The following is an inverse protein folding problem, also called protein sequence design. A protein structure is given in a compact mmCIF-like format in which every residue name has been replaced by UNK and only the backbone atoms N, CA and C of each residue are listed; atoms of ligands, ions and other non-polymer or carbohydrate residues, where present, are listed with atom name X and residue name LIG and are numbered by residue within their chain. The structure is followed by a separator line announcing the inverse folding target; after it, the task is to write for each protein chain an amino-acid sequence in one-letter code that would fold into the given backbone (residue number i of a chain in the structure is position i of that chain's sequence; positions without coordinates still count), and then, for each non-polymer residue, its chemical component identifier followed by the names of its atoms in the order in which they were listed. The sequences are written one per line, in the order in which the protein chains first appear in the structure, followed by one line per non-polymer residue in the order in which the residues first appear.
data_IF_481757082268
#
_entry.id   IF_481757082268
#
_cell.length_a   1.000
_cell.length_b   1.000
_cell.length_c   1.000
_cell.angle_alpha   90.00
_cell.angle_beta   90.00
_cell.angle_gamma   90.00
#
_symmetry.space_group_name_H-M   'P 1'
#
loop_
_entity.id
_entity.type
_entity.pdbx_description
1 polymer ?
#
# COMPACT_ATOMS: atom_id res chain seq x y z
N UNK A 1 -0.89 -18.36 14.21
CA UNK A 1 -1.48 -18.73 12.72
C UNK A 1 -0.27 -18.34 12.24
N UNK A 2 0.57 -19.55 11.73
CA UNK A 2 1.63 -19.37 10.72
C UNK A 2 1.36 -18.67 9.59
N UNK A 3 2.23 -17.47 9.51
CA UNK A 3 1.60 -16.94 7.67
C UNK A 3 2.88 -17.15 6.61
N UNK A 4 2.63 -17.89 5.60
CA UNK A 4 3.22 -18.50 4.37
C UNK A 4 3.35 -17.57 3.33
N UNK A 5 4.26 -16.68 3.00
CA UNK A 5 4.10 -15.62 1.76
C UNK A 5 4.94 -16.66 0.84
N UNK A 6 4.64 -16.65 -0.43
CA UNK A 6 4.57 -17.69 -1.03
C UNK A 6 5.09 -16.58 -2.97
N UNK A 7 6.32 -16.41 -3.55
CA UNK A 7 6.23 -15.89 -4.68
C UNK A 7 5.57 -16.44 -5.59
N UNK A 8 4.44 -15.87 -6.59
CA UNK A 8 3.76 -16.34 -7.34
C UNK A 8 4.02 -15.45 -8.75
N UNK A 9 4.43 -16.35 -9.61
CA UNK A 9 4.39 -15.95 -11.02
C UNK A 9 3.20 -15.79 -11.73
N UNK A 10 3.34 -14.85 -12.61
CA UNK A 10 2.01 -14.19 -13.72
C UNK A 10 1.14 -15.53 -14.10
N UNK A 11 1.76 -16.29 -14.44
CA UNK A 11 1.13 -17.57 -15.06
C UNK A 11 0.44 -18.39 -14.22
N UNK A 12 1.18 -18.71 -12.78
CA UNK A 12 0.31 -19.06 -11.45
C UNK A 12 -0.80 -18.65 -11.23
N UNK A 13 -0.98 -17.26 -11.17
CA UNK A 13 -1.74 -16.18 -10.59
C UNK A 13 -2.87 -15.78 -11.87
N UNK A 14 -2.79 -15.99 -13.11
CA UNK A 14 -3.83 -16.31 -14.25
C UNK A 14 -4.16 -17.82 -13.55
N UNK A 15 -3.83 -18.74 -13.53
CA UNK A 15 -4.54 -20.09 -12.86
C UNK A 15 -5.08 -20.08 -11.53
N UNK A 16 -4.66 -19.33 -10.75
CA UNK A 16 -5.12 -19.01 -9.75
C UNK A 16 -6.77 -18.42 -9.76
N UNK A 17 -6.71 -17.16 -10.21
CA UNK A 17 -7.74 -16.39 -10.88
C UNK A 17 -9.12 -17.52 -11.71
N UNK A 18 -8.42 -18.49 -12.56
CA UNK A 18 -9.30 -19.32 -13.24
C UNK A 18 -9.90 -20.31 -12.33
N UNK A 19 -9.43 -20.54 -11.15
CA UNK A 19 -9.66 -21.55 -10.69
C UNK A 19 -10.36 -20.73 -8.72
N UNK A 20 -10.92 -19.59 -8.95
CA UNK A 20 -11.52 -18.79 -8.48
C UNK A 20 -12.78 -19.47 -7.58
N UNK A 21 -13.45 -20.50 -8.31
CA UNK A 21 -14.50 -21.57 -7.80
C UNK A 21 -13.96 -22.42 -6.48
N UNK A 22 -12.41 -22.25 -6.59
CA UNK A 22 -12.02 -23.04 -4.99
C UNK A 22 -12.53 -22.37 -4.09
N UNK A 23 -13.28 -22.44 -2.88
CA UNK A 23 -13.92 -21.57 -1.76
C UNK A 23 -12.71 -21.21 -1.20
N UNK A 24 -11.50 -20.34 -1.82
CA UNK A 24 -10.77 -19.39 -0.73
C UNK A 24 -11.19 -18.54 0.19
N UNK A 25 -10.28 -18.50 1.36
CA UNK A 25 -10.53 -17.80 2.37
C UNK A 25 -11.05 -16.37 1.59
N UNK A 26 -11.26 -15.33 2.23
CA UNK A 26 -11.68 -13.88 1.65
C UNK A 26 -10.47 -13.31 1.88
N UNK A 27 -9.35 -13.49 3.03
CA UNK A 27 -8.43 -13.57 3.04
C UNK A 27 -7.29 -13.26 1.72
N UNK A 28 -7.48 -14.61 1.50
CA UNK A 28 -6.57 -14.99 0.27
C UNK A 28 -7.16 -14.21 -0.90
N UNK A 29 -7.96 -14.33 -1.19
CA UNK A 29 -8.62 -13.47 -2.15
C UNK A 29 -8.27 -12.42 -2.05
N UNK A 30 -8.86 -11.42 -1.19
CA UNK A 30 -8.59 -9.87 -0.92
C UNK A 30 -6.63 -9.78 -0.85
N UNK A 31 -6.29 -10.66 -0.44
CA UNK A 31 -4.55 -10.81 -0.78
C UNK A 31 -3.98 -10.90 -2.06
N UNK A 32 -4.51 -11.88 -3.16
CA UNK A 32 -4.23 -11.78 -4.39
C UNK A 32 -4.72 -10.52 -5.14
N UNK A 33 -5.97 -10.13 -5.05
CA UNK A 33 -6.38 -8.83 -5.49
C UNK A 33 -5.60 -7.43 -5.07
N UNK A 34 -5.23 -7.43 -3.39
CA UNK A 34 -3.97 -6.49 -3.18
C UNK A 34 -2.44 -6.48 -4.21
N UNK A 35 -2.36 -7.89 -4.18
CA UNK A 35 -0.58 -8.03 -5.31
C UNK A 35 -0.96 -7.19 -6.23
N UNK A 36 -2.16 -7.70 -7.13
CA UNK A 36 -2.17 -7.08 -8.46
C UNK A 36 -2.72 -6.02 -8.75
N UNK A 37 -3.11 -4.89 -7.73
CA UNK A 37 -3.33 -3.24 -7.11
C UNK A 37 -1.94 -2.54 -7.39
N UNK A 38 -1.18 -3.54 -6.34
CA UNK A 38 0.51 -2.97 -6.12
C UNK A 38 0.95 -2.92 -7.10
N UNK A 39 0.59 -3.97 -8.40
CA UNK A 39 2.17 -4.06 -9.18
C UNK A 39 1.93 -3.18 -10.38
N UNK A 40 -0.22 -2.88 -10.19
CA UNK A 40 -0.40 -1.95 -11.37
C UNK A 40 0.12 -0.72 -11.01
N UNK A 41 0.09 -0.10 -9.63
CA UNK A 41 0.70 0.71 -8.99
C UNK A 41 1.97 0.98 -9.37
N UNK A 42 2.90 0.32 -9.53
CA UNK A 42 4.24 0.57 -9.07
C UNK A 42 4.45 0.69 -10.44
N UNK A 43 4.21 -0.34 -11.61
CA UNK A 43 3.99 0.06 -12.74
C UNK A 43 3.59 1.53 -13.53
N UNK A 44 2.97 1.68 -13.30
CA UNK A 44 1.78 3.12 -13.75
C UNK A 44 1.71 3.91 -12.95
N UNK A 45 1.58 3.65 -11.88
CA UNK A 45 1.20 4.96 -10.61
C UNK A 45 -0.17 5.43 -10.68
N UNK A 46 -0.90 4.47 -11.38
CA UNK A 46 -2.35 4.56 -11.61
C UNK A 46 -3.38 3.41 -10.57
N UNK A 47 -4.17 3.79 -10.32
CA UNK A 47 -5.48 2.91 -9.64
C UNK A 47 -6.81 2.87 -10.58
N UNK A 48 -7.52 1.46 -10.43
CA UNK A 48 -8.77 1.77 -11.25
C UNK A 48 -9.80 2.03 -10.41
N UNK A 49 -10.89 2.53 -10.44
CA UNK A 49 -11.97 3.20 -9.80
C UNK A 49 -12.44 1.89 -8.72
N UNK A 50 -12.70 0.72 -9.53
CA UNK A 50 -13.45 -0.35 -8.73
C UNK A 50 -12.46 -1.29 -8.33
N UNK A 51 -10.79 -0.69 -8.44
CA UNK A 51 -9.62 -0.97 -7.23
C UNK A 51 -9.77 -0.13 -6.32
N UNK A 52 -9.87 1.08 -6.37
CA UNK A 52 -10.21 2.41 -5.12
C UNK A 52 -10.85 2.09 -4.48
N UNK A 53 -12.59 1.54 -4.67
CA UNK A 53 -13.22 1.73 -3.59
C UNK A 53 -13.16 -0.26 -2.97
N UNK A 54 -12.39 -0.73 -3.77
CA UNK A 54 -11.95 -1.70 -3.04
C UNK A 54 -11.11 -1.76 -1.88
N UNK A 55 -9.83 -0.74 -2.31
CA UNK A 55 -8.89 -0.05 -0.94
C UNK A 55 -9.62 0.47 -0.21
N UNK A 56 -10.75 1.45 0.22
CA UNK A 56 -11.27 2.12 0.54
C UNK A 56 -11.80 1.04 1.76
N UNK A 57 -12.72 0.16 1.39
CA UNK A 57 -13.39 -0.85 1.72
C UNK A 57 -12.49 -1.62 2.94
N UNK A 58 -11.52 -2.11 2.46
CA UNK A 58 -10.33 -2.67 3.52
C UNK A 58 -9.57 -1.70 4.05
N UNK A 59 -9.76 -0.40 3.90
CA UNK A 59 -8.51 0.72 4.67
C UNK A 59 -7.12 0.08 4.24
N UNK A 60 -6.70 -0.23 2.88
CA UNK A 60 -5.46 -0.13 2.82
C UNK A 60 -5.28 -0.02 1.45
N UNK A 61 -4.13 0.91 1.33
CA UNK A 61 -3.45 1.60 -0.08
C UNK A 61 -2.44 0.91 -0.29
N UNK A 62 -2.08 1.05 -1.96
CA UNK A 62 -0.65 0.31 -2.43
C UNK A 62 0.44 1.45 -2.15
N UNK A 63 0.22 2.01 -1.42
CA UNK A 63 1.36 3.06 -1.23
C UNK A 63 1.84 2.85 0.36
N UNK A 64 1.35 2.13 1.59
CA UNK A 64 1.65 1.83 2.78
C UNK A 64 2.46 0.24 2.57
N UNK A 65 2.67 -0.03 1.15
CA UNK A 65 3.44 -1.25 0.88
C UNK A 65 4.97 -0.79 0.41
N UNK A 66 4.79 0.30 0.06
CA UNK A 66 5.81 0.99 -0.41
C UNK A 66 6.99 1.29 0.24
N UNK A 67 8.37 1.10 0.42
CA UNK A 67 9.53 2.00 1.39
C UNK A 67 9.74 3.45 1.21
N UNK A 68 9.79 3.78 2.30
CA UNK A 68 9.57 5.19 3.14
C UNK A 68 10.84 5.34 2.29
N UNK A 69 11.03 6.70 1.22
CA UNK A 69 11.74 7.32 0.54
C UNK A 69 13.14 7.69 1.14
N UNK A 70 14.41 7.30 0.49
CA UNK A 70 15.53 7.34 1.66
C UNK A 70 15.73 8.73 1.68
N UNK A 71 15.41 10.01 0.67
CA UNK A 71 15.08 11.17 1.23
C UNK A 71 14.65 11.81 1.72
N UNK A 72 13.52 11.09 2.33
CA UNK A 72 12.40 11.93 3.71
C UNK A 72 12.94 11.44 4.78
N UNK A 73 13.89 9.89 5.13
CA UNK A 73 14.79 9.67 6.20
C UNK A 73 15.85 10.63 6.42
N UNK A 74 16.63 11.34 4.86
CA UNK A 74 17.69 11.50 5.55
C UNK A 74 17.43 13.49 5.74
N UNK A 75 15.90 13.89 5.29
CA UNK A 75 15.48 15.11 5.82
C UNK A 75 15.27 14.96 7.19
N UNK A 76 14.84 13.99 7.42
CA UNK A 76 14.41 13.65 8.85
C UNK A 76 15.19 13.50 10.12
N UNK A 77 16.44 12.92 9.61
CA UNK A 77 18.01 12.91 10.08
C UNK A 77 18.43 14.40 10.58
N UNK A 78 18.26 14.93 9.22
CA UNK A 78 18.63 16.22 9.33
C UNK A 78 18.10 17.57 9.72
N UNK A 79 16.89 17.30 10.05
CA UNK A 79 15.94 17.53 11.02
C UNK A 79 16.16 17.53 12.55
N UNK A 80 17.12 18.05 12.97
CA UNK A 80 17.42 17.97 14.39
C UNK A 80 16.06 18.08 15.27
N UNK A 81 16.21 17.78 16.57
CA UNK A 81 15.21 17.91 17.43
C UNK A 81 15.12 19.79 17.72
N UNK A 82 15.92 20.27 17.13
CA UNK A 82 16.17 22.07 17.76
C UNK A 82 15.37 22.94 16.97
N UNK A 83 14.74 22.17 15.76
CA UNK A 83 14.09 23.30 15.50
C UNK A 83 12.43 23.31 14.83
N UNK A 84 11.97 22.85 16.28
CA UNK A 84 10.59 22.84 16.11
C UNK A 84 10.16 24.44 16.81
N UNK A 85 9.77 24.88 16.18
CA UNK A 85 8.79 26.15 16.54
C UNK A 85 7.93 25.67 17.17
N UNK A 86 7.79 26.47 18.47
CA UNK A 86 5.89 25.58 19.52
C UNK A 86 5.24 27.19 19.04
N UNK A 87 4.29 26.62 18.37
CA UNK A 87 3.21 27.07 17.49
C UNK A 87 1.75 27.02 18.98
N UNK A 88 1.58 28.33 18.97
CA UNK A 88 0.19 28.37 20.26
C UNK A 88 -0.85 27.64 19.32
N UNK A 89 -1.46 28.29 18.00
CA UNK A 89 -2.42 28.15 17.52
C UNK A 89 -2.56 27.37 15.97
N UNK A 90 -3.12 26.96 15.56
CA UNK A 90 -3.25 26.18 13.55
C UNK A 90 -2.31 27.65 13.02
N UNK A 91 -3.32 28.94 13.05
CA UNK A 91 -3.37 30.22 12.41
C UNK A 91 -1.79 30.26 12.30
N UNK A 92 -0.99 30.23 13.00
CA UNK A 92 0.18 30.46 12.96
C UNK A 92 1.22 29.73 12.32
N UNK A 93 0.38 28.71 11.73
CA UNK A 93 1.59 27.90 10.65
C UNK A 93 1.65 28.62 9.25
N UNK A 94 0.26 29.84 8.68
CA UNK A 94 0.17 30.06 7.67
C UNK A 94 0.37 31.78 7.78
N UNK A 95 1.06 31.91 8.53
CA UNK A 95 1.89 33.38 8.35
C UNK A 95 3.10 33.66 7.48
#
# INVERSE_FOLDING_TARGET
MPTLTVPIDVELYNRLQAHSWVKWSKVVQDGIRKRKILEIYIRNKTISEADAEFCEMIDWHPVDELPIKQELIEKLKKADKKSYEAVEDVSDIFK
#
